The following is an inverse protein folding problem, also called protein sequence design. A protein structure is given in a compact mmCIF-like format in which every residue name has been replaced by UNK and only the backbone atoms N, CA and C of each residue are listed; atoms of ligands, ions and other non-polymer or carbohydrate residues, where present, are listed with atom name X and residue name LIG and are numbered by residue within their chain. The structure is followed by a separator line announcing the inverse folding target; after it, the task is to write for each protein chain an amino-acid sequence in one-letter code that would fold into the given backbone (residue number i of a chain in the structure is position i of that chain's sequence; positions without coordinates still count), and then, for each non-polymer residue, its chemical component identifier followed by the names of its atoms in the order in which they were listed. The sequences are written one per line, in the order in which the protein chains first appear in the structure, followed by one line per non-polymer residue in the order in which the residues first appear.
data_IF_381320281890
#
_entry.id   IF_381320281890
#
_cell.length_a   1.000
_cell.length_b   1.000
_cell.length_c   1.000
_cell.angle_alpha   90.00
_cell.angle_beta   90.00
_cell.angle_gamma   90.00
#
_symmetry.space_group_name_H-M   'P 1'
#
loop_
_entity.id
_entity.type
_entity.pdbx_description
1 polymer ?
#
# COMPACT_ATOMS: atom_id res chain seq x y z
N UNK A 1 16.27 -10.46 90.26
CA UNK A 1 17.91 -10.55 90.66
C UNK A 1 17.69 -9.23 91.43
N UNK A 2 18.11 -9.72 92.68
CA UNK A 2 19.47 -10.03 93.96
C UNK A 2 20.57 -9.02 93.73
N UNK A 3 20.56 -8.16 94.12
CA UNK A 3 22.00 -7.81 95.50
C UNK A 3 21.50 -6.36 96.18
N UNK A 4 21.10 -6.70 97.59
CA UNK A 4 21.91 -7.17 98.64
C UNK A 4 23.29 -5.92 99.03
N UNK A 5 22.88 -5.40 100.10
CA UNK A 5 23.94 -5.50 101.34
C UNK A 5 25.39 -5.19 101.32
N UNK A 6 26.09 -3.59 101.92
CA UNK A 6 26.42 -4.29 103.23
C UNK A 6 27.30 -3.20 103.19
N UNK A 7 27.34 -1.97 104.52
CA UNK A 7 27.98 -2.24 106.00
C UNK A 7 29.54 -1.75 106.12
N UNK A 8 29.79 -1.66 107.64
CA UNK A 8 30.75 -1.58 107.89
C UNK A 8 31.50 -0.27 108.03
N UNK A 9 31.39 0.96 109.10
CA UNK A 9 31.32 0.91 110.87
C UNK A 9 32.91 1.31 111.04
N UNK A 10 33.61 2.10 111.70
CA UNK A 10 34.65 2.44 112.82
C UNK A 10 35.31 3.28 112.39
N UNK A 11 35.06 4.25 113.54
CA UNK A 11 35.50 4.94 114.48
C UNK A 11 36.89 5.49 114.94
N UNK A 12 37.13 6.55 115.05
CA UNK A 12 37.56 7.08 116.47
C UNK A 12 37.23 8.97 116.92
N UNK A 13 36.80 9.02 117.50
CA UNK A 13 36.95 9.90 118.08
C UNK A 13 38.36 10.35 119.26
N UNK A 14 38.54 10.91 119.80
CA UNK A 14 38.12 11.94 121.05
C UNK A 14 38.41 13.56 121.28
N UNK A 15 37.17 13.97 121.93
CA UNK A 15 37.44 15.27 122.86
C UNK A 15 38.57 15.73 123.20
N UNK A 16 39.26 17.27 123.47
CA UNK A 16 39.07 17.80 124.24
C UNK A 16 39.28 19.37 124.31
N UNK A 17 38.04 20.37 124.60
CA UNK A 17 37.98 21.41 125.37
C UNK A 17 39.25 22.09 125.45
N UNK A 18 38.90 23.33 125.84
CA UNK A 18 37.84 24.48 126.07
C UNK A 18 38.51 25.83 125.67
N UNK A 19 37.33 26.93 125.49
CA UNK A 19 37.49 28.29 125.85
C UNK A 19 36.32 28.39 124.65
N UNK A 20 34.85 29.00 125.32
CA UNK A 20 34.82 30.15 126.20
C UNK A 20 35.28 31.38 125.38
N UNK A 21 34.06 32.06 123.81
CA UNK A 21 34.11 33.03 124.28
C UNK A 21 33.10 33.03 122.05
N UNK A 22 31.91 33.66 122.45
CA UNK A 22 31.52 33.94 121.27
C UNK A 22 30.21 32.77 120.76
N UNK A 23 28.99 32.67 121.50
CA UNK A 23 27.73 32.07 121.24
C UNK A 23 27.76 32.79 118.96
N UNK A 24 28.19 33.71 119.45
CA UNK A 24 28.33 34.57 117.43
C UNK A 24 29.37 34.31 116.57
N UNK A 25 30.07 33.19 117.22
CA UNK A 25 30.87 32.40 115.88
C UNK A 25 30.30 30.98 115.15
N UNK A 26 29.88 30.59 115.76
CA UNK A 26 29.18 29.16 115.27
C UNK A 26 28.28 29.68 114.57
N UNK A 27 27.16 30.72 115.05
CA UNK A 27 26.15 30.98 114.30
C UNK A 27 26.00 31.58 112.91
N UNK A 28 27.83 32.34 113.00
CA UNK A 28 28.54 33.03 112.10
C UNK A 28 28.80 32.18 110.87
N UNK A 29 29.45 30.81 111.27
CA UNK A 29 29.76 29.85 110.70
C UNK A 29 29.01 28.86 109.93
N UNK A 30 27.70 28.85 110.45
CA UNK A 30 26.59 27.97 110.25
C UNK A 30 25.80 28.98 109.41
N UNK A 31 25.40 30.84 109.53
CA UNK A 31 25.30 31.33 108.29
C UNK A 31 26.24 31.41 106.88
N UNK A 32 27.44 31.06 106.91
CA UNK A 32 28.08 31.43 106.05
C UNK A 32 27.77 30.08 104.95
N UNK A 33 27.74 28.78 105.87
CA UNK A 33 27.44 27.42 105.11
C UNK A 33 25.89 27.63 104.86
N UNK A 34 24.78 28.68 104.95
CA UNK A 34 23.58 28.39 104.39
C UNK A 34 23.66 29.62 103.56
N UNK A 35 24.70 30.09 103.56
CA UNK A 35 24.83 31.39 102.62
C UNK A 35 25.57 30.49 101.04
N UNK A 36 26.57 29.88 101.16
CA UNK A 36 26.93 29.11 100.05
C UNK A 36 26.24 27.99 99.65
N UNK A 37 25.40 27.56 100.24
CA UNK A 37 24.31 26.83 100.02
C UNK A 37 23.29 27.37 99.24
N UNK A 38 23.05 28.68 99.47
CA UNK A 38 21.82 29.68 98.91
C UNK A 38 22.74 30.01 97.53
N UNK A 39 23.80 30.48 97.45
CA UNK A 39 24.67 30.69 96.07
C UNK A 39 25.06 29.61 95.13
N UNK A 40 24.68 28.06 95.69
CA UNK A 40 24.96 26.75 95.47
C UNK A 40 23.97 26.40 94.86
N UNK A 41 22.45 27.01 95.21
CA UNK A 41 21.26 26.34 95.32
C UNK A 41 20.83 27.49 93.97
N UNK A 42 20.97 28.70 93.93
CA UNK A 42 21.07 30.22 92.92
C UNK A 42 21.84 29.65 91.82
N UNK A 43 23.02 29.06 91.72
CA UNK A 43 24.21 28.56 90.41
C UNK A 43 23.10 27.44 89.78
N UNK A 44 22.85 26.51 90.81
CA UNK A 44 21.94 25.34 90.31
C UNK A 44 20.72 25.78 89.43
N UNK A 45 19.73 26.59 90.25
CA UNK A 45 18.58 27.09 89.41
C UNK A 45 19.65 27.67 87.99
N UNK A 46 20.22 28.49 88.04
CA UNK A 46 20.81 29.68 86.40
C UNK A 46 20.80 28.44 85.77
N UNK A 47 21.63 27.45 86.08
CA UNK A 47 22.25 26.62 85.07
C UNK A 47 20.79 25.86 84.62
N UNK A 48 20.35 25.08 85.49
CA UNK A 48 18.91 24.71 84.91
C UNK A 48 18.01 25.43 83.83
N UNK A 49 18.01 26.85 84.53
CA UNK A 49 17.40 27.40 83.58
C UNK A 49 17.92 28.20 82.21
N UNK A 50 19.18 27.78 82.37
CA UNK A 50 20.07 27.96 81.02
C UNK A 50 19.69 26.73 79.63
N UNK A 51 19.43 25.33 80.56
CA UNK A 51 19.73 24.06 80.26
C UNK A 51 18.17 24.43 79.49
N UNK A 52 17.18 24.29 80.46
CA UNK A 52 15.42 24.75 79.92
C UNK A 52 15.51 25.50 78.74
N UNK A 53 16.40 26.41 78.42
CA UNK A 53 16.33 27.49 77.66
C UNK A 53 16.93 26.80 75.72
N UNK A 54 17.71 26.06 76.09
CA UNK A 54 18.62 25.99 75.40
C UNK A 54 17.62 24.75 74.74
N UNK A 55 16.94 23.78 75.51
CA UNK A 55 16.14 22.53 75.25
C UNK A 55 15.37 22.90 74.27
N UNK A 56 14.06 23.85 74.80
CA UNK A 56 12.91 24.89 73.99
C UNK A 56 13.39 25.18 73.09
N UNK A 57 14.88 25.89 72.81
CA UNK A 57 15.72 26.56 71.56
C UNK A 57 15.19 24.82 70.76
N UNK A 58 16.20 24.12 71.02
CA UNK A 58 17.23 22.83 70.13
C UNK A 58 15.75 22.13 69.84
N UNK A 59 14.11 22.41 70.82
CA UNK A 59 13.31 21.28 70.11
C UNK A 59 12.36 22.64 69.28
N UNK A 60 12.32 23.38 69.36
CA UNK A 60 11.66 24.36 68.63
C UNK A 60 12.53 24.12 66.79
N UNK A 61 13.81 24.16 67.04
CA UNK A 61 14.28 23.83 65.87
C UNK A 61 14.10 22.81 64.75
N UNK A 62 13.89 21.56 65.57
CA UNK A 62 13.74 20.73 65.54
C UNK A 62 12.46 20.48 64.58
N UNK A 63 11.18 20.97 65.77
CA UNK A 63 9.41 21.72 65.14
C UNK A 63 10.30 21.99 63.89
N UNK A 64 10.78 23.07 63.61
CA UNK A 64 10.73 23.91 62.52
C UNK A 64 11.22 23.06 61.33
N UNK A 65 12.38 22.16 61.82
CA UNK A 65 13.25 21.23 60.49
C UNK A 65 12.05 19.95 59.98
N UNK A 66 11.47 19.14 61.44
CA UNK A 66 10.49 18.78 60.48
C UNK A 66 9.20 18.96 60.07
N UNK A 67 8.87 20.17 60.57
CA UNK A 67 7.69 21.15 59.57
C UNK A 67 7.84 21.69 58.30
N UNK A 68 9.45 21.58 57.76
CA UNK A 68 9.80 21.77 56.35
C UNK A 68 9.76 20.78 55.87
N UNK A 69 10.28 19.64 56.02
CA UNK A 69 10.60 18.51 55.91
C UNK A 69 9.38 18.03 55.37
N UNK A 70 8.38 17.88 56.06
CA UNK A 70 6.82 17.63 56.07
C UNK A 70 5.92 18.31 54.62
N UNK A 71 6.26 19.77 54.57
CA UNK A 71 5.88 20.57 53.19
C UNK A 71 6.90 20.19 52.23
N UNK A 72 8.07 19.53 52.10
CA UNK A 72 8.38 19.17 51.31
C UNK A 72 7.95 17.52 50.75
N UNK A 73 8.14 16.79 51.82
CA UNK A 73 7.11 15.45 51.45
C UNK A 73 6.07 15.68 50.63
N UNK A 74 5.06 17.24 50.80
CA UNK A 74 3.73 16.75 50.54
C UNK A 74 4.06 17.75 49.17
N UNK A 75 4.99 18.69 49.06
CA UNK A 75 5.33 19.10 47.78
C UNK A 75 5.98 17.98 46.67
N UNK A 76 6.46 17.01 47.10
CA UNK A 76 7.15 15.79 46.26
C UNK A 76 6.00 14.85 45.89
N UNK A 77 4.99 15.06 46.73
CA UNK A 77 3.63 13.91 46.60
C UNK A 77 2.70 14.61 45.69
N UNK A 78 2.74 15.76 45.82
CA UNK A 78 1.73 16.36 44.45
C UNK A 78 2.58 16.11 43.22
N UNK A 79 4.09 16.07 43.02
CA UNK A 79 4.76 16.41 41.83
C UNK A 79 4.68 15.13 41.34
N UNK A 80 4.67 14.23 42.18
CA UNK A 80 5.01 12.30 41.82
C UNK A 80 3.32 11.98 41.62
N UNK A 81 1.93 12.81 42.48
CA UNK A 81 0.98 12.54 41.59
C UNK A 81 0.91 13.17 39.94
N UNK A 82 0.98 14.62 39.85
CA UNK A 82 0.99 15.36 38.57
C UNK A 82 1.91 14.56 37.44
N UNK A 83 3.30 14.27 37.60
CA UNK A 83 3.99 13.47 37.04
C UNK A 83 3.10 11.68 36.66
N UNK A 84 2.58 11.26 37.51
CA UNK A 84 1.84 9.88 37.25
C UNK A 84 0.39 10.03 36.48
N UNK A 85 -0.26 11.37 36.34
CA UNK A 85 -1.42 11.74 35.79
C UNK A 85 -0.73 11.99 34.15
N UNK A 86 0.21 12.49 34.19
CA UNK A 86 0.65 13.42 32.99
C UNK A 86 1.09 12.05 32.04
N UNK A 87 1.74 10.77 32.78
CA UNK A 87 2.17 9.58 32.31
C UNK A 87 1.60 8.93 31.22
N UNK A 88 0.12 9.10 32.70
CA UNK A 88 -1.17 8.28 31.91
C UNK A 88 -1.73 9.33 30.78
N UNK A 89 -1.57 10.16 30.74
CA UNK A 89 -2.64 10.77 29.30
C UNK A 89 -0.98 10.59 28.20
N UNK A 90 -0.35 10.74 28.66
CA UNK A 90 0.95 10.59 27.00
C UNK A 90 0.37 9.04 26.29
N UNK A 91 0.43 7.78 27.38
CA UNK A 91 -0.02 6.35 27.29
C UNK A 91 -0.83 6.35 26.49
N UNK A 92 -1.99 7.31 27.12
CA UNK A 92 -3.58 7.13 26.24
C UNK A 92 -3.32 7.93 24.54
N UNK A 93 -2.82 8.95 24.50
CA UNK A 93 -2.06 9.64 23.34
C UNK A 93 -1.53 8.68 22.77
N UNK A 94 -0.50 7.90 22.92
CA UNK A 94 0.38 7.09 22.23
C UNK A 94 -0.53 5.65 21.60
N UNK A 95 -1.36 5.84 22.28
CA UNK A 95 -2.20 3.90 22.14
C UNK A 95 -3.35 4.35 21.45
N UNK A 96 -3.83 5.71 21.71
CA UNK A 96 -4.78 6.28 20.41
C UNK A 96 -4.25 6.57 19.20
N UNK A 97 -2.86 7.15 18.99
CA UNK A 97 -2.14 6.98 17.77
C UNK A 97 -1.78 5.97 17.12
N UNK A 98 -1.20 5.18 17.88
CA UNK A 98 -1.34 3.61 17.39
C UNK A 98 -2.90 2.91 16.68
N UNK A 99 -3.57 3.15 17.53
CA UNK A 99 -4.52 2.62 17.03
C UNK A 99 -4.62 3.32 15.81
N UNK A 100 -5.09 4.85 15.73
CA UNK A 100 -5.37 5.25 14.46
C UNK A 100 -4.34 4.85 13.14
N UNK A 101 -2.96 4.35 13.44
CA UNK A 101 -1.96 4.24 12.44
C UNK A 101 -2.19 3.10 11.86
N UNK A 102 -2.50 1.55 12.33
CA UNK A 102 -3.08 0.57 12.55
C UNK A 102 -4.38 0.62 11.68
N UNK A 103 -5.53 1.53 11.93
CA UNK A 103 -6.51 1.88 11.14
C UNK A 103 -6.37 2.31 9.53
N UNK A 104 -5.63 2.99 9.40
CA UNK A 104 -5.10 3.83 8.49
C UNK A 104 -4.71 3.07 7.55
N UNK A 105 -3.14 1.84 8.25
CA UNK A 105 -2.17 0.83 7.88
C UNK A 105 -3.88 -0.18 6.90
N UNK A 106 -4.47 -0.70 7.60
CA UNK A 106 -6.05 -1.59 7.31
C UNK A 106 -6.75 -1.07 6.04
N UNK A 107 -6.79 -0.02 6.15
CA UNK A 107 -7.41 0.96 4.86
C UNK A 107 -6.89 0.89 3.80
N UNK A 108 -6.20 1.50 4.19
CA UNK A 108 -4.47 1.20 2.92
C UNK A 108 -4.41 -0.01 2.20
N UNK A 109 -4.45 -1.30 2.93
CA UNK A 109 -4.30 -2.13 2.36
C UNK A 109 -5.59 -2.93 1.89
N UNK A 110 -6.56 -2.53 2.71
CA UNK A 110 -8.02 -2.90 2.04
C UNK A 110 -8.06 -2.03 0.84
N UNK A 111 -7.75 -0.82 0.37
CA UNK A 111 -7.85 -0.28 -1.04
C UNK A 111 -7.15 -0.60 -1.75
N UNK A 112 -5.54 -0.85 -1.48
CA UNK A 112 -4.81 -1.64 -2.25
C UNK A 112 -5.43 -3.23 -2.91
N UNK A 113 -5.83 -3.86 -2.44
CA UNK A 113 -6.58 -5.10 -2.57
C UNK A 113 -7.55 -5.23 -3.09
N UNK A 114 -8.44 -4.28 -3.25
CA UNK A 114 -9.58 -3.80 -3.88
C UNK A 114 -9.82 -3.47 -5.06
N UNK A 115 -8.37 -2.57 -5.29
CA UNK A 115 -7.66 -1.59 -6.99
C UNK A 115 -6.88 -3.06 -7.38
N UNK A 116 -6.24 -4.32 -6.65
CA UNK A 116 -5.19 -5.33 -6.98
C UNK A 116 -6.73 -5.94 -7.85
N UNK A 117 -7.70 -6.12 -6.79
CA UNK A 117 -8.72 -7.48 -7.87
C UNK A 117 -9.52 -6.42 -8.84
N UNK A 118 -9.77 -5.34 -9.08
CA UNK A 118 -10.16 -4.86 -10.13
C UNK A 118 -9.66 -4.97 -10.99
N UNK A 119 -8.21 -4.53 -11.27
CA UNK A 119 -7.26 -4.46 -12.13
C UNK A 119 -7.33 -6.07 -12.68
N UNK A 120 -7.18 -7.02 -11.79
CA UNK A 120 -7.35 -8.35 -12.27
C UNK A 120 -8.55 -8.75 -13.34
N UNK A 121 -10.02 -8.26 -12.78
CA UNK A 121 -10.89 -8.15 -13.34
C UNK A 121 -10.77 -7.93 -14.43
N UNK A 122 -10.49 -6.71 -14.56
CA UNK A 122 -10.45 -5.90 -16.12
C UNK A 122 -9.49 -7.05 -17.02
N UNK A 123 -8.26 -7.03 -16.79
CA UNK A 123 -7.27 -7.68 -17.34
C UNK A 123 -8.13 -9.06 -18.00
N UNK A 124 -8.44 -9.81 -16.98
CA UNK A 124 -9.33 -11.26 -17.62
C UNK A 124 -10.91 -10.95 -18.68
N UNK A 125 -11.32 -9.34 -18.41
CA UNK A 125 -12.27 -9.69 -18.99
C UNK A 125 -12.14 -8.55 -20.49
N UNK A 126 -10.64 -8.38 -20.70
CA UNK A 126 -9.94 -7.73 -21.84
C UNK A 126 -9.47 -9.03 -22.58
N UNK A 127 -8.74 -10.44 -21.84
CA UNK A 127 -8.31 -11.04 -22.09
C UNK A 127 -9.61 -12.12 -23.37
N UNK A 128 -10.74 -12.04 -22.27
CA UNK A 128 -11.89 -12.91 -22.72
C UNK A 128 -12.56 -12.36 -23.99
N UNK A 129 -12.55 -10.35 -24.13
CA UNK A 129 -12.59 -10.24 -24.59
C UNK A 129 -12.17 -10.30 -26.20
N UNK A 130 -10.43 -10.36 -26.37
CA UNK A 130 -9.79 -10.54 -27.63
C UNK A 130 -9.61 -11.90 -27.84
N UNK A 131 -10.10 -12.76 -27.17
CA UNK A 131 -10.01 -14.33 -27.42
C UNK A 131 -11.28 -14.32 -28.23
N UNK A 132 -12.49 -13.37 -27.57
CA UNK A 132 -13.87 -14.08 -28.50
C UNK A 132 -13.72 -13.10 -30.11
N UNK A 133 -13.00 -11.75 -30.09
CA UNK A 133 -12.65 -11.09 -31.15
C UNK A 133 -11.88 -11.82 -32.47
N UNK A 134 -11.09 -12.73 -31.27
CA UNK A 134 -10.00 -13.42 -32.44
C UNK A 134 -10.39 -14.50 -33.00
N UNK A 135 -11.31 -15.41 -32.37
CA UNK A 135 -12.24 -16.55 -32.81
C UNK A 135 -13.17 -15.93 -33.95
N UNK A 136 -13.77 -14.95 -33.60
CA UNK A 136 -15.09 -14.71 -34.80
C UNK A 136 -14.22 -13.96 -35.91
N UNK A 137 -12.67 -13.76 -35.89
CA UNK A 137 -12.14 -13.03 -37.18
C UNK A 137 -11.41 -14.50 -37.50
N UNK A 138 -11.15 -15.62 -37.29
CA UNK A 138 -11.06 -17.06 -37.52
C UNK A 138 -12.22 -17.34 -38.47
N UNK A 139 -13.42 -17.36 -37.70
CA UNK A 139 -14.45 -17.60 -38.32
C UNK A 139 -14.85 -17.09 -39.32
N UNK A 140 -14.87 -15.69 -39.77
CA UNK A 140 -15.02 -14.83 -40.47
C UNK A 140 -13.77 -14.97 -41.94
N UNK A 141 -12.70 -15.41 -41.58
CA UNK A 141 -11.42 -15.71 -42.79
C UNK A 141 -11.87 -16.78 -43.31
N UNK A 142 -12.21 -18.02 -42.14
CA UNK A 142 -12.76 -18.83 -42.80
C UNK A 142 -14.06 -19.24 -44.27
N UNK A 143 -14.96 -18.17 -43.22
CA UNK A 143 -16.48 -18.10 -44.61
C UNK A 143 -15.83 -17.64 -46.01
N UNK A 144 -14.61 -16.61 -45.92
CA UNK A 144 -14.47 -15.90 -46.88
C UNK A 144 -13.34 -16.79 -47.65
N UNK A 145 -12.41 -17.60 -47.09
CA UNK A 145 -11.48 -18.51 -47.68
C UNK A 145 -12.48 -19.77 -49.00
N UNK A 146 -13.82 -19.91 -48.08
CA UNK A 146 -14.80 -20.95 -49.09
C UNK A 146 -15.52 -20.29 -49.91
N UNK A 147 -15.85 -18.83 -49.54
CA UNK A 147 -16.55 -18.00 -50.42
C UNK A 147 -15.72 -17.80 -52.09
N UNK A 148 -14.47 -17.49 -51.48
CA UNK A 148 -13.21 -17.17 -52.78
C UNK A 148 -13.09 -18.59 -53.49
N UNK A 149 -12.75 -19.85 -52.67
CA UNK A 149 -12.66 -21.20 -53.52
C UNK A 149 -13.99 -21.19 -54.59
N UNK A 150 -15.31 -20.81 -54.19
CA UNK A 150 -16.54 -21.35 -54.93
C UNK A 150 -16.50 -20.25 -55.93
N UNK A 151 -15.66 -19.57 -55.91
CA UNK A 151 -16.25 -18.66 -57.00
C UNK A 151 -15.00 -18.22 -57.42
N UNK A 152 -14.23 -19.11 -57.28
CA UNK A 152 -12.73 -19.80 -58.19
C UNK A 152 -13.34 -20.93 -58.94
N UNK A 153 -14.09 -21.70 -58.44
CA UNK A 153 -14.03 -22.68 -59.12
C UNK A 153 -15.34 -22.21 -60.10
N UNK A 154 -16.52 -21.59 -59.85
CA UNK A 154 -17.24 -20.91 -60.78
C UNK A 154 -17.14 -20.13 -62.06
N UNK A 155 -15.73 -19.06 -61.68
CA UNK A 155 -15.16 -18.65 -62.94
C UNK A 155 -14.61 -19.86 -63.91
N UNK A 156 -13.95 -20.74 -63.21
CA UNK A 156 -13.00 -22.16 -64.21
C UNK A 156 -14.14 -22.33 -64.88
N UNK A 157 -15.57 -22.92 -64.15
CA UNK A 157 -16.41 -23.16 -64.97
C UNK A 157 -16.99 -22.20 -66.40
N UNK A 158 -17.40 -21.12 -65.81
CA UNK A 158 -17.70 -20.53 -66.80
C UNK A 158 -16.67 -20.00 -68.07
N UNK A 159 -15.25 -20.17 -67.68
CA UNK A 159 -14.36 -19.98 -68.25
C UNK A 159 -14.40 -21.08 -69.73
N UNK A 160 -14.69 -22.03 -68.73
CA UNK A 160 -15.06 -23.51 -70.02
C UNK A 160 -16.31 -23.84 -70.95
N UNK A 161 -17.18 -23.15 -70.05
CA UNK A 161 -18.43 -22.65 -71.05
C UNK A 161 -18.19 -21.89 -72.28
N UNK A 162 -17.54 -20.57 -71.62
CA UNK A 162 -17.26 -19.92 -72.96
C UNK A 162 -16.37 -20.48 -74.24
N UNK A 163 -15.39 -21.11 -73.29
CA UNK A 163 -14.76 -21.84 -74.61
C UNK A 163 -15.51 -23.02 -75.63
N UNK A 164 -15.92 -23.62 -74.55
CA UNK A 164 -16.86 -24.33 -75.48
C UNK A 164 -18.12 -23.93 -76.17
N UNK A 165 -18.78 -22.58 -75.86
CA UNK A 165 -19.59 -21.93 -76.19
C UNK A 165 -18.76 -20.74 -78.56
N UNK A 166 -17.38 -21.12 -77.67
CA UNK A 166 -16.89 -20.45 -78.48
C UNK A 166 -16.48 -21.23 -79.78
N UNK A 167 -16.21 -22.65 -79.13
CA UNK A 167 -15.76 -24.07 -80.51
C UNK A 167 -17.40 -24.47 -81.47
N UNK A 168 -18.43 -24.15 -80.32
CA UNK A 168 -19.96 -24.69 -81.03
C UNK A 168 -20.05 -23.64 -81.85
N UNK A 169 -19.52 -22.08 -81.56
CA UNK A 169 -19.77 -21.03 -82.79
C UNK A 169 -19.48 -21.34 -83.90
N UNK A 170 -18.16 -21.55 -83.65
CA UNK A 170 -16.86 -21.80 -85.02
C UNK A 170 -17.48 -23.18 -85.65
N UNK A 171 -17.84 -24.37 -84.97
CA UNK A 171 -18.88 -25.21 -85.55
C UNK A 171 -19.85 -25.13 -86.40
N UNK A 172 -20.58 -24.48 -85.81
CA UNK A 172 -21.65 -23.85 -86.56
C UNK A 172 -21.64 -22.88 -87.59
N UNK A 173 -20.31 -21.99 -87.72
CA UNK A 173 -20.35 -21.27 -89.21
C UNK A 173 -19.79 -22.08 -90.04
N UNK A 174 -19.07 -22.98 -89.90
CA UNK A 174 -18.53 -24.27 -90.95
C UNK A 174 -19.54 -24.39 -91.47
N UNK A 175 -20.59 -25.49 -90.63
CA UNK A 175 -21.57 -26.01 -91.34
C UNK A 175 -22.56 -25.26 -91.88
N UNK A 176 -21.99 -23.67 -91.45
CA UNK A 176 -23.00 -22.67 -92.49
C UNK A 176 -22.44 -22.00 -93.71
N UNK A 177 -21.16 -21.95 -93.34
CA UNK A 177 -20.60 -22.15 -94.89
C UNK A 177 -20.56 -23.35 -95.78
N UNK A 178 -20.68 -24.43 -95.25
CA UNK A 178 -20.97 -25.63 -95.85
C UNK A 178 -22.50 -25.60 -96.93
N UNK A 179 -23.07 -25.79 -96.02
CA UNK A 179 -24.58 -25.15 -96.79
C UNK A 179 -24.28 -24.35 -97.77
N UNK A 180 -23.66 -22.99 -97.38
CA UNK A 180 -23.54 -22.18 -98.44
C UNK A 180 -23.45 -22.84 -100.08
N UNK A 181 -22.37 -23.40 -99.84
CA UNK A 181 -21.74 -24.27 -101.31
C UNK A 181 -22.40 -25.05 -101.94
N UNK A 182 -23.54 -25.88 -101.02
CA UNK A 182 -24.54 -26.66 -101.96
C UNK A 182 -25.51 -25.58 -102.59
N UNK A 183 -26.01 -24.25 -101.74
CA UNK A 183 -27.00 -23.55 -101.90
C UNK A 183 -26.19 -22.70 -103.27
N UNK A 184 -24.85 -22.50 -103.08
CA UNK A 184 -23.92 -21.29 -103.99
C UNK A 184 -24.51 -22.45 -105.48
N UNK A 185 -24.05 -23.55 -105.48
CA UNK A 185 -24.64 -24.57 -106.46
C UNK A 185 -25.96 -24.48 -107.27
N UNK A 186 -26.52 -24.28 -106.28
CA UNK A 186 -28.43 -24.04 -106.53
C UNK A 186 -28.70 -22.52 -107.16
N UNK A 187 -28.17 -21.62 -106.35
CA UNK A 187 -28.20 -20.16 -107.34
C UNK A 187 -26.50 -19.63 -107.85
N UNK A 188 -26.10 -20.39 -108.44
CA UNK A 188 -24.88 -19.92 -109.34
C UNK A 188 -25.44 -18.61 -110.20
N UNK A 189 -25.40 -17.44 -109.34
CA UNK A 189 -25.18 -16.01 -110.24
C UNK A 189 -23.95 -15.73 -111.00
N UNK A 190 -24.88 -15.54 -113.00
CA UNK A 190 -23.53 -15.92 -113.70
C UNK A 190 -22.68 -15.11 -113.98
N UNK A 191 -22.65 -13.52 -113.12
CA UNK A 191 -21.76 -12.52 -113.68
C UNK A 191 -20.93 -11.85 -112.30
N UNK A 192 -21.86 -11.25 -110.95
CA UNK A 192 -20.65 -10.55 -110.51
C UNK A 192 -20.43 -11.07 -108.75
N UNK A 193 -20.99 -12.80 -108.21
CA UNK A 193 -20.09 -13.27 -107.34
C UNK A 193 -20.50 -12.21 -106.00
N UNK A 194 -21.14 -11.16 -106.06
CA UNK A 194 -21.54 -10.58 -104.96
C UNK A 194 -22.31 -10.98 -103.53
N UNK A 195 -23.17 -12.05 -103.66
CA UNK A 195 -23.73 -12.83 -102.80
C UNK A 195 -23.22 -13.72 -101.64
N UNK A 196 -21.44 -14.00 -102.60
CA UNK A 196 -20.53 -15.26 -101.95
C UNK A 196 -19.97 -14.68 -100.91
N UNK A 197 -19.29 -12.98 -101.26
CA UNK A 197 -18.50 -12.12 -100.87
C UNK A 197 -19.44 -11.45 -99.36
N UNK A 198 -20.65 -11.19 -99.38
CA UNK A 198 -21.57 -10.66 -98.55
C UNK A 198 -21.92 -11.59 -97.60
N UNK A 199 -21.79 -13.14 -97.90
CA UNK A 199 -22.05 -14.27 -97.00
C UNK A 199 -20.87 -14.56 -96.16
N UNK A 200 -19.49 -14.41 -96.84
CA UNK A 200 -18.13 -14.53 -96.02
C UNK A 200 -17.78 -13.05 -95.12
N UNK A 201 -18.56 -11.88 -95.24
CA UNK A 201 -18.28 -11.03 -94.49
C UNK A 201 -19.49 -11.54 -93.37
N UNK A 202 -20.59 -11.76 -93.94
CA UNK A 202 -21.19 -12.07 -92.67
C UNK A 202 -20.80 -13.16 -91.76
N UNK A 203 -19.78 -14.36 -92.02
CA UNK A 203 -19.22 -15.36 -91.37
C UNK A 203 -17.93 -14.63 -90.80
N UNK A 204 -17.31 -13.73 -91.00
CA UNK A 204 -16.24 -13.04 -90.87
C UNK A 204 -16.52 -12.23 -89.61
N UNK A 205 -17.63 -11.56 -89.91
CA UNK A 205 -18.23 -10.51 -88.84
C UNK A 205 -18.51 -10.80 -87.79
N UNK A 206 -19.60 -12.66 -87.98
CA UNK A 206 -19.78 -13.32 -86.34
C UNK A 206 -18.55 -13.89 -85.86
N UNK A 207 -17.67 -13.69 -86.98
CA UNK A 207 -16.16 -14.77 -86.18
C UNK A 207 -15.62 -13.98 -85.44
N UNK A 208 -15.35 -12.28 -85.53
CA UNK A 208 -14.79 -11.13 -85.19
C UNK A 208 -15.79 -10.94 -83.52
N UNK A 209 -16.86 -11.28 -83.67
CA UNK A 209 -17.56 -11.09 -82.67
C UNK A 209 -17.86 -12.42 -81.47
N UNK A 210 -17.42 -13.45 -81.99
CA UNK A 210 -17.40 -14.76 -81.11
C UNK A 210 -15.79 -14.45 -80.61
N UNK A 211 -14.99 -13.77 -81.49
CA UNK A 211 -13.42 -13.95 -81.16
C UNK A 211 -13.66 -12.28 -79.73
N UNK A 212 -14.27 -11.84 -80.34
CA UNK A 212 -14.02 -10.45 -79.19
C UNK A 212 -14.89 -10.72 -77.64
N UNK A 213 -15.62 -12.35 -77.71
CA UNK A 213 -16.28 -12.70 -76.56
C UNK A 213 -15.82 -13.48 -75.61
N UNK A 214 -14.39 -13.81 -76.31
CA UNK A 214 -13.65 -14.46 -75.76
C UNK A 214 -12.62 -13.15 -74.44
N UNK A 215 -12.76 -13.77 -72.94
CA UNK A 215 -11.64 -13.04 -72.44
C UNK A 215 -10.20 -13.39 -72.42
N UNK A 216 -9.46 -12.50 -72.84
CA UNK A 216 -8.10 -12.95 -72.76
C UNK A 216 -7.32 -13.45 -71.54
N UNK A 217 -7.21 -15.01 -71.04
CA UNK A 217 -6.66 -14.88 -69.81
C UNK A 217 -6.17 -14.37 -68.75
N UNK A 218 -5.56 -14.80 -67.66
CA UNK A 218 -5.54 -13.95 -66.80
C UNK A 218 -3.86 -13.73 -66.88
N UNK A 219 -3.47 -12.18 -67.62
CA UNK A 219 -2.36 -11.55 -67.49
C UNK A 219 -1.77 -11.60 -66.26
N UNK A 220 -0.65 -12.68 -65.43
CA UNK A 220 -0.34 -12.55 -64.57
C UNK A 220 0.00 -11.32 -64.17
N UNK A 221 -0.75 -10.93 -62.86
CA UNK A 221 -0.11 -9.61 -62.58
C UNK A 221 0.85 -9.31 -61.61
N UNK A 222 1.68 -9.02 -61.99
CA UNK A 222 3.33 -9.08 -61.34
C UNK A 222 3.21 -9.28 -59.78
N UNK A 223 3.71 -9.86 -59.03
CA UNK A 223 3.91 -10.20 -57.95
C UNK A 223 3.61 -9.15 -56.58
N UNK A 224 2.54 -8.89 -55.81
CA UNK A 224 2.50 -8.22 -54.79
C UNK A 224 4.08 -7.59 -54.48
N UNK A 225 4.41 -6.23 -54.24
CA UNK A 225 6.32 -6.41 -53.44
C UNK A 225 5.98 -6.51 -52.14
N UNK A 226 6.94 -7.52 -51.55
CA UNK A 226 6.77 -7.70 -50.31
C UNK A 226 6.76 -6.06 -49.70
N UNK A 227 5.59 -6.20 -49.00
CA UNK A 227 5.57 -4.90 -47.63
C UNK A 227 7.04 -4.75 -46.66
N UNK A 228 7.54 -3.94 -46.34
CA UNK A 228 8.66 -3.68 -45.66
C UNK A 228 8.04 -4.74 -44.43
N UNK A 229 8.73 -5.05 -43.64
CA UNK A 229 8.77 -5.55 -42.26
C UNK A 229 9.02 -4.90 -41.55
N UNK A 230 8.26 -4.29 -40.44
CA UNK A 230 8.63 -3.47 -39.15
C UNK A 230 10.35 -3.71 -39.32
N UNK A 231 10.88 -1.99 -39.53
CA UNK A 231 11.95 -1.66 -38.89
C UNK A 231 11.44 -0.87 -37.83
N UNK A 232 12.12 -2.01 -36.36
CA UNK A 232 12.25 -1.66 -35.39
C UNK A 232 11.91 0.17 -34.89
N UNK A 233 11.24 0.25 -34.31
CA UNK A 233 11.69 0.83 -32.53
C UNK A 233 11.15 0.80 -31.31
#
# INVERSE_FOLDING_TARGET
MRTLLTLVLILALPLTAAAQNAPNDRERAALRRTQAALQQAQQARDALQAEKQSLEQAHSDEQAKAARQQRDLAGLRRALAQAREALSVQQAEAAAERAAERQRNTQAQQAADAAARSREQALRDQLATSQRSADERRLANGALVQQLAQTTLALQDAERRIDALHALGLEALALYRDKGLAQQLLQAEPVLGLGAVRRENTVELVRQRLDALRVPGPTSAPAPAPSPALARQ
#
